data_IF_593037274730
#
_entry.id   IF_593037274730
#
_cell.length_a   1.000
_cell.length_b   1.000
_cell.length_c   1.000
_cell.angle_alpha   90.00
_cell.angle_beta   90.00
_cell.angle_gamma   90.00
#
_symmetry.space_group_name_H-M   'P 1'
#
loop_
_entity.id
_entity.type
_entity.pdbx_description
1 polymer ?
#
# COMPACT_ATOMS: atom_id res chain seq x y z
N UNK A 1 0.40 1.89 -5.24
CA UNK A 1 -0.06 0.69 -5.57
C UNK A 1 -0.61 -0.04 -4.22
N UNK A 2 -2.18 -0.33 -3.99
CA UNK A 2 -2.75 -0.79 -2.79
C UNK A 2 -2.31 -2.30 -2.39
N UNK A 3 -1.81 -2.46 -0.97
CA UNK A 3 -1.09 -3.84 -0.37
C UNK A 3 -2.61 -4.29 -0.34
N UNK A 4 -2.39 -5.50 -0.21
CA UNK A 4 -3.71 -6.53 -0.65
C UNK A 4 -3.55 -7.19 1.32
N UNK A 5 -5.06 -7.18 1.61
CA UNK A 5 -5.38 -7.58 2.74
C UNK A 5 -5.56 -9.26 3.52
N UNK A 6 -4.79 -9.83 3.94
CA UNK A 6 -4.66 -11.11 4.70
C UNK A 6 -5.58 -10.99 6.18
N UNK A 7 -6.23 -12.49 6.11
CA UNK A 7 -6.95 -12.71 7.14
C UNK A 7 -6.88 -14.22 8.00
N UNK A 8 -6.21 -13.74 8.56
CA UNK A 8 -5.41 -14.76 9.68
C UNK A 8 -6.23 -15.32 10.97
N UNK A 9 -6.52 -16.47 10.91
CA UNK A 9 -7.61 -17.57 11.40
C UNK A 9 -6.89 -18.49 12.14
N UNK A 10 -7.91 -19.36 12.72
CA UNK A 10 -7.26 -20.12 14.14
C UNK A 10 -6.28 -19.81 14.77
N UNK A 11 -6.17 -18.36 15.40
CA UNK A 11 -4.84 -18.20 16.06
C UNK A 11 -5.02 -18.42 17.72
N UNK A 12 -4.04 -18.68 18.16
CA UNK A 12 -3.84 -18.84 19.74
C UNK A 12 -4.54 -17.79 20.59
N UNK A 13 -5.51 -18.70 21.70
CA UNK A 13 -6.33 -17.89 22.07
C UNK A 13 -7.93 -17.10 21.34
N UNK A 14 -8.11 -17.32 20.14
CA UNK A 14 -8.83 -16.66 19.37
C UNK A 14 -8.89 -14.77 18.79
N UNK A 15 -7.80 -14.96 18.98
CA UNK A 15 -6.99 -13.64 18.27
C UNK A 15 -6.74 -14.02 16.60
N UNK A 16 -7.51 -13.96 16.11
CA UNK A 16 -7.69 -13.80 14.35
C UNK A 16 -7.86 -12.30 14.53
N UNK A 17 -7.06 -12.12 13.23
CA UNK A 17 -7.53 -10.77 12.81
C UNK A 17 -7.26 -10.51 11.48
N UNK A 18 -6.95 -9.61 10.88
CA UNK A 18 -6.69 -8.89 9.60
C UNK A 18 -5.93 -7.54 9.44
N UNK A 19 -5.25 -7.99 8.64
CA UNK A 19 -3.82 -7.03 8.35
C UNK A 19 -3.93 -6.73 6.99
N UNK A 20 -3.28 -5.64 6.13
CA UNK A 20 -2.21 -5.31 5.16
C UNK A 20 -1.29 -6.38 5.12
N UNK A 21 -0.51 -7.10 4.10
CA UNK A 21 0.24 -7.42 3.89
C UNK A 21 0.92 -7.26 2.66
N UNK A 22 2.87 -7.32 3.02
CA UNK A 22 3.75 -6.38 1.91
C UNK A 22 3.43 -7.66 0.57
N UNK A 23 3.55 -7.02 -0.74
CA UNK A 23 3.27 -8.10 -1.82
C UNK A 23 4.78 -8.91 -2.12
N UNK A 24 4.71 -10.02 -2.08
CA UNK A 24 5.88 -11.20 -2.23
C UNK A 24 6.08 -11.57 -0.91
N UNK A 25 5.47 -10.69 -0.02
CA UNK A 25 6.19 -11.43 1.75
C UNK A 25 5.36 -12.85 1.66
N UNK A 26 6.62 -13.96 2.29
CA UNK A 26 5.94 -15.15 2.49
C UNK A 26 5.77 -15.48 3.85
N UNK A 27 5.06 -16.15 4.09
CA UNK A 27 4.38 -16.77 5.82
C UNK A 27 4.70 -17.79 6.13
N UNK A 28 5.98 -17.46 7.39
CA UNK A 28 6.75 -18.66 7.89
C UNK A 28 5.78 -19.65 9.31
N UNK A 29 6.38 -20.43 9.01
CA UNK A 29 5.90 -21.14 9.90
C UNK A 29 5.86 -20.85 11.57
N UNK A 30 4.33 -21.12 11.69
CA UNK A 30 4.95 -20.86 13.18
C UNK A 30 4.84 -21.92 14.53
N UNK A 31 6.14 -21.80 15.13
CA UNK A 31 7.15 -22.85 15.97
C UNK A 31 5.57 -23.58 17.27
N UNK A 32 5.20 -24.63 16.87
CA UNK A 32 4.52 -25.39 17.75
C UNK A 32 4.95 -25.68 19.16
N UNK A 33 5.72 -25.13 20.30
CA UNK A 33 5.76 -25.02 21.18
C UNK A 33 4.84 -24.66 22.38
N UNK A 34 4.53 -25.45 23.47
CA UNK A 34 4.12 -24.75 24.52
C UNK A 34 4.65 -23.83 25.14
N UNK A 35 4.08 -22.47 25.22
CA UNK A 35 4.58 -21.24 26.23
C UNK A 35 4.21 -20.71 27.11
N UNK A 36 5.13 -20.56 27.76
CA UNK A 36 5.14 -20.50 29.80
C UNK A 36 4.94 -19.34 29.88
N UNK A 37 3.49 -18.35 30.36
CA UNK A 37 3.48 -17.23 30.03
C UNK A 37 3.22 -16.40 31.56
N UNK A 38 3.81 -17.20 32.56
CA UNK A 38 4.59 -17.17 33.81
C UNK A 38 5.93 -16.23 33.43
N UNK A 39 6.82 -16.34 32.44
CA UNK A 39 7.65 -15.56 31.87
C UNK A 39 7.05 -14.64 31.03
N UNK A 40 7.43 -13.27 31.79
CA UNK A 40 6.91 -11.70 31.69
C UNK A 40 7.18 -11.40 29.97
N UNK A 41 8.50 -11.75 29.62
CA UNK A 41 8.89 -11.61 28.01
C UNK A 41 8.13 -12.73 27.00
N UNK A 42 7.80 -14.08 27.44
CA UNK A 42 7.29 -14.80 26.81
C UNK A 42 6.02 -14.49 25.84
N UNK A 43 5.80 -14.35 24.60
CA UNK A 43 4.91 -13.96 23.67
C UNK A 43 4.51 -15.56 23.01
N UNK A 44 3.31 -15.38 22.71
CA UNK A 44 2.95 -16.29 21.25
C UNK A 44 3.10 -15.89 20.27
N UNK A 45 4.12 -16.37 19.18
CA UNK A 45 3.81 -15.28 17.91
C UNK A 45 2.57 -16.47 17.02
N UNK A 46 1.68 -15.06 16.39
CA UNK A 46 0.38 -14.86 15.92
C UNK A 46 0.69 -15.52 14.45
N UNK A 47 1.14 -14.27 14.07
CA UNK A 47 2.25 -14.83 12.36
C UNK A 47 3.05 -13.95 12.44
N UNK A 48 4.39 -14.33 10.93
CA UNK A 48 5.50 -13.86 10.81
C UNK A 48 5.95 -14.39 9.47
N UNK A 49 5.21 -12.84 8.97
CA UNK A 49 5.72 -12.78 7.25
C UNK A 49 7.33 -12.13 7.15
N UNK A 50 8.21 -12.67 6.51
CA UNK A 50 9.32 -12.39 5.45
C UNK A 50 9.22 -12.69 4.28
N UNK A 51 10.41 -11.16 3.92
CA UNK A 51 10.90 -11.28 2.37
C UNK A 51 11.74 -12.26 2.45
N UNK A 52 11.20 -12.87 0.79
CA UNK A 52 12.36 -14.36 0.15
C UNK A 52 13.63 -13.60 -0.20
N UNK A 53 13.74 -12.43 -0.27
CA UNK A 53 14.99 -11.41 -1.20
C UNK A 53 15.66 -10.39 -0.07
N UNK A 54 15.08 -10.00 1.29
CA UNK A 54 15.75 -8.82 1.97
C UNK A 54 15.39 -9.18 3.44
N UNK A 55 16.14 -8.81 4.44
CA UNK A 55 15.97 -8.98 6.05
C UNK A 55 14.79 -8.13 6.22
N UNK A 56 13.73 -8.57 5.86
CA UNK A 56 12.49 -7.35 6.03
C UNK A 56 11.11 -8.85 6.46
N UNK A 57 10.83 -8.13 7.75
CA UNK A 57 10.50 -9.48 8.56
C UNK A 57 8.73 -8.20 9.35
N UNK A 58 7.75 -8.62 9.65
CA UNK A 58 6.37 -8.56 10.17
C UNK A 58 6.11 -9.61 11.15
N UNK A 59 6.09 -9.19 12.01
CA UNK A 59 5.89 -10.52 13.07
C UNK A 59 4.31 -9.74 14.21
N UNK A 60 3.77 -10.54 14.53
CA UNK A 60 2.68 -10.15 15.30
C UNK A 60 2.63 -11.43 16.47
N UNK A 61 2.67 -11.60 17.63
CA UNK A 61 2.40 -11.70 18.93
C UNK A 61 1.29 -11.42 19.90
N UNK A 62 1.23 -12.61 20.66
CA UNK A 62 0.18 -12.00 21.43
C UNK A 62 0.45 -12.99 22.60
N UNK A 63 -0.25 -11.96 24.13
CA UNK A 63 0.09 -12.99 25.47
C UNK A 63 -1.23 -13.24 26.40
N UNK A 64 -1.38 -13.04 27.72
CA UNK A 64 -2.60 -12.89 28.36
C UNK A 64 -1.74 -11.94 28.84
N UNK A 65 -2.77 -10.64 29.37
CA UNK A 65 -2.21 -9.50 30.00
C UNK A 65 -1.90 -9.64 31.07
N UNK A 66 -0.52 -8.62 31.41
CA UNK A 66 -0.08 -8.24 32.71
C UNK A 66 -1.21 -8.14 33.69
N UNK A 67 -0.47 -8.46 34.91
CA UNK A 67 -1.36 -8.37 36.61
C UNK A 67 -1.62 -6.55 36.74
N UNK A 68 -0.78 -5.63 36.65
CA UNK A 68 -0.55 -4.41 36.82
C UNK A 68 -0.56 -3.70 35.70
N UNK A 69 -0.05 -2.68 35.74
CA UNK A 69 0.60 -1.58 34.82
C UNK A 69 -0.73 -1.26 33.34
N UNK A 70 -0.14 -0.49 32.88
CA UNK A 70 -0.91 -0.30 31.52
C UNK A 70 -0.19 -0.98 30.00
N UNK A 71 -1.32 -0.80 29.04
CA UNK A 71 -0.17 -1.37 27.99
C UNK A 71 1.56 -0.69 27.53
N UNK A 72 1.56 0.87 27.58
CA UNK A 72 2.59 1.72 27.45
C UNK A 72 4.13 0.85 28.80
N UNK A 73 3.65 0.49 29.72
CA UNK A 73 4.61 -0.23 30.86
C UNK A 73 4.92 -1.43 30.35
N UNK A 74 4.19 -2.51 29.76
CA UNK A 74 4.47 -3.46 29.25
C UNK A 74 5.18 -3.91 28.22
N UNK A 75 4.77 -2.74 26.93
CA UNK A 75 5.33 -2.94 26.07
C UNK A 75 6.85 -2.18 26.28
N UNK A 76 7.35 -0.80 26.93
CA UNK A 76 8.66 -0.75 27.11
C UNK A 76 9.01 -1.23 28.36
N UNK A 77 8.76 -2.37 28.91
CA UNK A 77 9.93 -3.21 29.28
C UNK A 77 9.95 -4.33 28.47
N UNK A 78 9.49 -4.53 27.60
CA UNK A 78 9.45 -5.66 26.82
C UNK A 78 10.32 -5.04 25.62
N UNK A 79 10.34 -3.64 24.84
CA UNK A 79 11.63 -2.86 24.56
C UNK A 79 12.76 -3.36 25.23
N UNK A 80 12.57 -2.90 26.78
CA UNK A 80 14.42 -3.04 27.11
C UNK A 80 14.59 -4.30 27.14
N UNK A 81 14.11 -5.19 27.65
CA UNK A 81 13.96 -6.94 27.71
C UNK A 81 15.24 -7.15 26.49
N UNK A 82 14.12 -6.82 25.54
CA UNK A 82 14.73 -7.44 24.44
C UNK A 82 16.29 -6.39 23.43
N UNK A 83 16.31 -5.39 24.63
CA UNK A 83 17.41 -4.45 23.92
C UNK A 83 17.32 -3.28 22.86
N UNK A 84 16.06 -2.91 23.01
CA UNK A 84 15.57 -2.29 21.64
C UNK A 84 15.54 -0.65 22.57
N UNK A 85 16.16 -0.21 21.71
CA UNK A 85 16.18 1.47 22.10
C UNK A 85 14.97 2.17 21.36
N UNK A 86 13.95 2.89 22.13
CA UNK A 86 12.61 3.57 21.79
C UNK A 86 13.17 5.09 21.03
N UNK A 87 13.13 5.40 19.97
CA UNK A 87 13.18 6.40 19.01
C UNK A 87 11.96 8.08 19.26
N UNK A 88 10.53 6.78 19.76
CA UNK A 88 9.21 7.61 19.76
C UNK A 88 8.50 6.73 19.95
N UNK A 89 7.50 6.77 20.94
CA UNK A 89 6.66 6.31 21.39
C UNK A 89 4.92 7.50 21.60
N UNK A 90 4.69 6.65 21.39
CA UNK A 90 2.88 7.63 22.18
C UNK A 90 1.62 7.03 21.84
N UNK A 91 0.51 7.27 22.36
CA UNK A 91 -0.94 6.39 22.05
C UNK A 91 -1.18 6.89 20.75
N UNK A 92 -2.10 5.73 19.93
CA UNK A 92 -2.86 6.49 18.49
C UNK A 92 -3.74 5.53 18.39
N UNK A 93 -4.43 5.48 17.56
CA UNK A 93 -5.55 4.08 17.29
C UNK A 93 -5.06 3.35 15.83
N UNK A 94 -4.96 2.10 15.83
CA UNK A 94 -4.72 1.17 14.09
C UNK A 94 -6.07 0.49 14.70
N UNK A 95 -5.74 0.09 12.81
CA UNK A 95 -6.99 -0.77 12.24
C UNK A 95 -7.57 -0.02 11.01
N UNK A 96 -8.59 -0.29 10.31
CA UNK A 96 -8.58 -0.04 9.19
C UNK A 96 -10.01 1.01 8.86
N UNK A 97 -10.60 0.25 7.82
CA UNK A 97 -12.10 1.07 7.12
C UNK A 97 -13.56 1.23 7.91
N UNK A 98 -13.28 0.00 9.10
CA UNK A 98 -14.19 -0.09 10.33
C UNK A 98 -14.22 0.24 11.75
N UNK A 99 -13.01 0.33 12.27
CA UNK A 99 -13.03 0.36 13.82
C UNK A 99 -11.65 0.57 13.82
N UNK A 100 -11.40 1.14 14.87
CA UNK A 100 -10.17 1.89 14.97
C UNK A 100 -9.75 1.58 16.60
N UNK A 101 -8.91 0.39 16.91
CA UNK A 101 -8.16 0.31 18.02
C UNK A 101 -7.48 0.61 19.34
N UNK A 102 -7.51 1.48 20.01
CA UNK A 102 -6.03 2.54 21.00
C UNK A 102 -4.92 1.48 20.79
N UNK A 103 -4.12 2.19 20.59
CA UNK A 103 -2.85 1.15 20.89
C UNK A 103 -1.60 2.42 20.80
N UNK A 104 -0.36 1.58 21.93
CA UNK A 104 0.80 2.34 21.53
C UNK A 104 1.09 2.36 20.46
N UNK A 105 2.05 3.59 19.77
CA UNK A 105 2.89 3.37 18.48
C UNK A 105 4.51 3.58 18.58
N UNK A 106 5.12 3.25 18.21
CA UNK A 106 6.59 3.50 18.81
C UNK A 106 7.16 3.01 17.62
N UNK A 107 8.81 3.98 17.35
CA UNK A 107 9.82 3.14 16.79
C UNK A 107 10.71 3.24 17.40
N UNK A 108 11.99 2.19 17.26
CA UNK A 108 12.97 2.14 17.91
C UNK A 108 14.08 1.10 16.97
N UNK A 109 15.33 1.10 17.63
CA UNK A 109 16.46 0.37 17.20
C UNK A 109 17.01 -0.46 17.98
N UNK A 110 17.45 -1.52 17.54
CA UNK A 110 17.97 -3.11 18.06
C UNK A 110 19.26 -3.19 17.12
N UNK A 111 20.51 -3.61 17.70
CA UNK A 111 21.66 -4.03 17.24
C UNK A 111 21.53 -5.68 17.70
N UNK A 112 21.59 -6.03 16.51
CA UNK A 112 22.01 -7.86 16.17
C UNK A 112 22.81 -8.37 15.99
N UNK A 113 23.93 -9.31 15.77
CA UNK A 113 25.21 -9.46 15.12
C UNK A 113 25.49 -9.13 14.25
N UNK A 114 25.81 -7.50 14.54
CA UNK A 114 26.61 -6.52 13.69
C UNK A 114 25.53 -5.45 12.89
N UNK A 115 24.57 -5.47 12.87
CA UNK A 115 23.27 -4.89 11.84
C UNK A 115 22.24 -4.70 13.09
N UNK A 116 22.31 -3.15 12.43
CA UNK A 116 21.24 -2.40 13.14
C UNK A 116 20.09 -2.40 12.19
N UNK A 117 19.19 -2.66 13.30
CA UNK A 117 17.59 -3.12 12.75
C UNK A 117 16.90 -1.88 13.04
N UNK A 118 15.81 -1.38 12.18
CA UNK A 118 14.89 -0.60 12.85
C UNK A 118 13.67 -0.96 12.85
N UNK A 119 12.64 -0.79 13.51
CA UNK A 119 11.79 -1.23 14.40
C UNK A 119 10.52 -0.40 14.17
N UNK A 120 9.41 -0.72 13.79
CA UNK A 120 8.12 -0.09 13.76
C UNK A 120 7.45 -0.87 14.58
N UNK A 121 6.50 -0.22 15.46
CA UNK A 121 5.46 -0.84 16.60
C UNK A 121 3.92 -0.80 16.80
N UNK A 122 3.55 -1.13 16.92
CA UNK A 122 1.93 -1.53 17.66
C UNK A 122 1.72 -2.57 18.78
N UNK A 123 1.29 -1.63 20.03
CA UNK A 123 1.03 -2.43 20.88
C UNK A 123 -0.83 -2.51 21.31
N UNK A 124 -1.34 -2.92 21.69
CA UNK A 124 -2.73 -2.56 22.78
C UNK A 124 -3.16 -3.98 23.31
N UNK A 125 -4.33 -3.69 23.99
CA UNK A 125 -4.55 -4.71 24.72
C UNK A 125 -6.30 -4.90 24.40
N UNK A 126 -6.90 -6.09 24.42
CA UNK A 126 -8.03 -6.40 24.27
C UNK A 126 -8.56 -7.56 25.30
N UNK A 127 -9.67 -7.61 25.68
CA UNK A 127 -9.91 -8.63 26.41
C UNK A 127 -9.44 -9.86 27.61
N UNK A 128 -8.40 -8.76 27.96
CA UNK A 128 -6.96 -9.27 28.85
C UNK A 128 -6.34 -10.21 28.58
N UNK A 129 -6.07 -9.45 26.96
CA UNK A 129 -5.00 -10.16 26.46
C UNK A 129 -4.21 -8.69 25.52
N UNK A 130 -2.48 -8.89 25.92
CA UNK A 130 -1.60 -7.85 25.00
C UNK A 130 -0.99 -8.96 23.88
N UNK A 131 -1.52 -7.83 22.73
CA UNK A 131 -0.91 -7.98 21.33
C UNK A 131 0.25 -6.84 20.97
N UNK A 132 1.08 -7.48 20.31
CA UNK A 132 1.96 -6.36 19.54
C UNK A 132 2.22 -6.56 18.21
N UNK A 133 2.51 -6.16 17.23
CA UNK A 133 2.71 -6.04 15.96
C UNK A 133 4.27 -5.12 15.51
N UNK A 134 4.91 -5.93 14.96
CA UNK A 134 5.99 -5.22 14.73
C UNK A 134 6.59 -5.08 13.09
N UNK A 135 7.67 -4.65 13.01
CA UNK A 135 7.80 -3.91 11.36
C UNK A 135 9.40 -3.86 11.46
N UNK A 136 10.18 -4.83 10.83
CA UNK A 136 11.41 -4.77 11.17
C UNK A 136 12.46 -4.60 9.75
N UNK A 137 13.32 -4.12 9.44
CA UNK A 137 14.66 -3.91 8.83
C UNK A 137 15.69 -3.67 9.21
N UNK A 138 16.68 -4.00 8.62
CA UNK A 138 18.04 -3.68 8.53
C UNK A 138 18.02 -1.68 7.94
N UNK A 139 18.62 -1.13 8.61
CA UNK A 139 19.14 0.47 8.37
C UNK A 139 18.91 0.98 7.05
N UNK A 140 19.50 0.09 6.13
CA UNK A 140 20.32 0.47 4.88
C UNK A 140 18.70 -0.11 4.18
N UNK A 141 18.31 -0.76 4.14
CA UNK A 141 16.54 -0.95 3.90
C UNK A 141 14.98 -0.33 4.14
N UNK A 142 15.63 0.51 5.27
CA UNK A 142 14.40 1.45 6.30
C UNK A 142 13.73 2.21 4.90
N UNK A 143 14.27 3.13 3.82
CA UNK A 143 13.88 3.88 3.23
C UNK A 143 13.10 3.25 1.90
N UNK A 144 13.94 2.43 1.60
CA UNK A 144 12.78 1.43 0.64
C UNK A 144 11.62 0.45 1.15
N UNK A 145 11.52 -0.04 2.63
CA UNK A 145 10.64 -1.27 3.19
C UNK A 145 10.16 -0.47 4.25
N UNK A 146 10.53 0.74 5.36
CA UNK A 146 9.67 0.67 6.17
C UNK A 146 8.52 1.18 6.33
N UNK A 147 8.06 2.07 5.58
CA UNK A 147 6.82 2.71 5.05
C UNK A 147 6.15 2.16 4.40
N UNK A 148 6.06 0.86 3.71
CA UNK A 148 4.91 -0.04 3.11
C UNK A 148 5.35 -0.93 4.81
N UNK A 149 5.53 -1.85 5.25
CA UNK A 149 5.85 -2.56 6.58
C UNK A 149 4.93 -1.73 7.31
N UNK A 150 5.18 -0.38 7.72
CA UNK A 150 4.22 0.00 8.73
C UNK A 150 2.74 0.37 8.38
N UNK A 151 2.91 0.57 7.07
CA UNK A 151 1.04 0.72 7.00
C UNK A 151 0.45 -0.83 6.76
N UNK A 152 1.56 -1.96 6.74
CA UNK A 152 0.94 -3.46 7.20
C UNK A 152 0.58 -3.34 8.47
N UNK A 153 1.63 -3.08 9.68
CA UNK A 153 1.01 -3.29 11.14
C UNK A 153 0.08 -2.10 11.61
N UNK A 154 0.42 -0.72 10.91
CA UNK A 154 -0.93 0.24 11.62
C UNK A 154 -2.09 -0.49 11.44
N UNK A 155 -2.48 -1.25 10.16
CA UNK A 155 -3.68 -2.04 9.55
C UNK A 155 -4.22 -3.29 10.50
N UNK A 156 -3.70 -3.64 10.97
CA UNK A 156 -3.83 -4.63 11.91
C UNK A 156 -5.51 -4.39 12.94
N UNK A 157 -6.29 -5.51 12.83
CA UNK A 157 -7.75 -5.21 13.49
C UNK A 157 -7.84 -6.83 13.58
N UNK A 158 -8.50 -6.83 15.06
CA UNK A 158 -9.46 -7.74 15.42
C UNK A 158 -10.42 -8.29 14.76
N UNK A 159 -10.66 -9.62 14.48
CA UNK A 159 -11.63 -10.49 13.91
C UNK A 159 -13.30 -10.24 15.52
N UNK A 160 -12.34 -10.40 16.46
CA UNK A 160 -13.44 -10.37 17.64
C UNK A 160 -12.87 -9.49 18.86
N UNK A 161 -13.32 -8.10 18.69
CA UNK A 161 -13.00 -7.37 19.39
C UNK A 161 -13.80 -7.49 21.17
N UNK A 162 -13.32 -7.34 22.33
CA UNK A 162 -13.77 -7.91 23.55
C UNK A 162 -13.90 -6.54 23.99
N UNK A 163 -13.19 -5.47 23.71
CA UNK A 163 -12.84 -3.96 24.56
C UNK A 163 -11.35 -4.34 25.68
N UNK A 164 -10.67 -3.06 25.69
CA UNK A 164 -9.62 -2.90 26.61
C UNK A 164 -10.44 -2.95 28.17
N UNK A 165 -9.73 -3.50 28.47
CA UNK A 165 -9.57 -3.71 30.11
C UNK A 165 -8.64 -3.12 31.02
N UNK A 166 -7.80 -2.44 30.16
CA UNK A 166 -6.55 -2.00 31.31
C UNK A 166 -6.38 -0.37 30.37
N UNK A 167 -5.77 0.76 31.26
CA UNK A 167 -5.54 1.58 30.66
C UNK A 167 -4.30 1.47 29.41
N UNK A 168 -4.15 2.66 27.94
CA UNK A 168 -3.52 2.74 27.60
C UNK A 168 -2.45 3.08 28.21
N UNK A 169 -2.07 4.46 28.64
CA UNK A 169 -1.34 5.22 29.31
C UNK A 169 -1.37 5.17 30.86
N UNK A 170 -0.59 6.04 31.53
CA UNK A 170 -0.70 6.71 32.71
C UNK A 170 -1.36 7.69 33.07
N UNK A 171 -1.60 8.72 31.94
CA UNK A 171 -2.10 9.67 31.33
C UNK A 171 -3.84 10.12 32.02
N UNK A 172 -4.22 8.81 32.12
CA UNK A 172 -5.64 8.50 32.58
C UNK A 172 -6.65 9.00 31.87
N UNK A 173 -6.40 9.07 29.87
CA UNK A 173 -7.13 9.18 29.45
C UNK A 173 -8.06 8.00 28.90
N UNK A 174 -8.79 7.87 29.27
CA UNK A 174 -10.01 6.79 28.79
C UNK A 174 -10.42 6.60 26.87
N UNK A 175 -10.12 6.07 26.66
CA UNK A 175 -9.90 5.76 24.91
C UNK A 175 -11.41 5.46 24.48
N UNK A 176 -12.67 5.74 24.36
CA UNK A 176 -13.66 4.93 24.49
C UNK A 176 -13.71 4.40 23.06
N UNK A 177 -13.69 2.84 23.15
CA UNK A 177 -13.88 1.92 21.95
C UNK A 177 -15.44 2.35 21.49
N UNK A 178 -15.54 3.00 20.60
CA UNK A 178 -16.76 2.77 19.37
C UNK A 178 -16.93 1.24 19.28
N UNK A 179 -17.39 0.17 19.65
CA UNK A 179 -17.68 -1.06 19.64
C UNK A 179 -18.85 -0.77 18.62
N UNK A 180 -18.41 -0.67 17.42
CA UNK A 180 -20.03 -0.62 16.30
C UNK A 180 -20.10 -2.20 16.46
N UNK A 181 -20.95 -3.02 16.85
CA UNK A 181 -21.65 -4.35 17.21
C UNK A 181 -22.19 -4.19 15.53
N UNK A 182 -21.61 -4.71 14.50
CA UNK A 182 -21.80 -5.19 13.51
C UNK A 182 -21.69 -6.43 13.74
N UNK A 183 -22.79 -7.45 13.71
CA UNK A 183 -22.70 -8.24 12.87
C UNK A 183 -22.56 -7.98 11.46
N UNK A 184 -21.22 -7.89 11.05
CA UNK A 184 -21.55 -7.98 9.77
C UNK A 184 -22.11 -8.41 9.13
N UNK A 185 -23.28 -8.73 8.84
CA UNK A 185 -23.47 -8.76 7.11
C UNK A 185 -22.00 -8.27 6.19
N UNK A 186 -21.24 -9.80 6.47
CA UNK A 186 -20.23 -9.09 5.06
C UNK A 186 -20.61 -8.49 3.62
N UNK A 187 -19.95 -7.51 3.59
CA UNK A 187 -20.30 -7.06 2.31
C UNK A 187 -20.31 -8.26 1.64
N UNK A 188 -21.55 -8.79 0.34
CA UNK A 188 -21.32 -9.81 -0.41
C UNK A 188 -20.19 -9.35 -1.50
N UNK A 189 -19.01 -10.65 -1.73
CA UNK A 189 -18.06 -10.14 -2.26
C UNK A 189 -17.97 -10.06 -3.41
N UNK A 190 -18.41 -8.51 -3.46
CA UNK A 190 -17.57 -7.81 -4.52
C UNK A 190 -16.35 -7.91 -4.42
N UNK A 191 -15.51 -8.49 -5.34
CA UNK A 191 -14.40 -8.65 -5.74
C UNK A 191 -13.56 -7.20 -4.87
N UNK A 192 -12.62 -7.50 -3.82
CA UNK A 192 -11.83 -5.93 -3.68
C UNK A 192 -10.95 -5.40 -4.84
N UNK A 193 -10.66 -6.29 -5.87
CA UNK A 193 -10.28 -6.38 -7.04
C UNK A 193 -11.09 -5.12 -7.95
N UNK A 194 -12.49 -5.41 -7.64
CA UNK A 194 -13.47 -4.47 -8.47
C UNK A 194 -13.56 -3.42 -7.61
N UNK A 195 -13.42 -3.23 -6.53
CA UNK A 195 -13.79 -2.00 -5.77
C UNK A 195 -12.77 -1.01 -5.98
N UNK A 196 -11.38 -1.53 -5.83
CA UNK A 196 -9.86 -0.90 -6.08
C UNK A 196 -10.15 -0.34 -7.68
N UNK A 197 -10.61 -1.23 -8.56
CA UNK A 197 -10.48 -1.34 -9.92
C UNK A 197 -11.19 0.52 -10.05
N UNK A 198 -12.59 0.29 -9.81
CA UNK A 198 -13.46 1.51 -9.27
C UNK A 198 -13.18 2.66 -8.95
N UNK A 199 -12.31 2.46 -8.07
CA UNK A 199 -11.58 3.56 -7.25
C UNK A 199 -10.47 4.69 -8.23
N UNK A 200 -9.00 3.42 -8.64
CA UNK A 200 -8.51 3.64 -9.38
C UNK A 200 -8.77 4.70 -10.78
N UNK A 201 -10.22 3.75 -11.19
CA UNK A 201 -10.88 4.88 -12.61
C UNK A 201 -11.17 6.13 -12.19
N UNK A 202 -11.83 6.25 -11.26
CA UNK A 202 -12.40 7.47 -10.45
C UNK A 202 -11.09 8.22 -10.10
N UNK A 203 -10.23 8.11 -9.38
CA UNK A 203 -8.42 8.97 -9.41
C UNK A 203 -8.24 9.43 -11.05
N UNK A 204 -7.79 8.56 -11.99
CA UNK A 204 -7.77 8.51 -12.91
C UNK A 204 -8.49 9.56 -13.94
N UNK A 205 -9.90 9.55 -13.60
CA UNK A 205 -10.87 10.41 -14.45
C UNK A 205 -10.41 11.69 -13.73
N UNK A 206 -10.96 11.58 -12.32
CA UNK A 206 -10.28 13.19 -11.86
C UNK A 206 -9.14 13.36 -12.19
N UNK A 207 -8.01 13.31 -12.61
CA UNK A 207 -6.91 13.60 -13.03
C UNK A 207 -6.51 14.15 -14.64
N UNK A 208 -7.13 13.00 -15.47
CA UNK A 208 -7.69 13.09 -16.59
C UNK A 208 -8.17 15.13 -16.78
N UNK A 209 -9.41 15.33 -15.56
CA UNK A 209 -9.97 16.71 -15.69
C UNK A 209 -8.77 17.77 -15.15
N UNK A 210 -8.43 17.56 -14.49
CA UNK A 210 -7.39 18.06 -14.22
C UNK A 210 -6.03 18.27 -15.14
N UNK A 211 -6.10 17.43 -15.94
CA UNK A 211 -4.74 17.63 -17.14
C UNK A 211 -4.70 18.43 -18.24
N UNK A 212 -6.00 18.01 -18.55
CA UNK A 212 -6.62 19.17 -19.89
C UNK A 212 -6.52 20.15 -20.11
N UNK A 213 -6.62 21.35 -18.99
CA UNK A 213 -6.24 22.80 -19.14
C UNK A 213 -4.67 22.83 -19.23
N UNK A 214 -4.03 22.08 -18.76
CA UNK A 214 -2.47 21.58 -18.94
C UNK A 214 -2.12 21.82 -20.10
N UNK A 215 -2.14 20.66 -20.94
CA UNK A 215 -1.97 20.16 -22.43
C UNK A 215 -2.79 21.83 -23.00
N UNK A 216 -3.49 22.21 -22.92
CA UNK A 216 -4.39 23.62 -23.59
C UNK A 216 -3.23 24.77 -23.32
N UNK A 217 -2.61 24.74 -22.20
CA UNK A 217 -1.23 25.69 -21.59
C UNK A 217 0.02 25.19 -22.14
N UNK A 218 0.01 23.81 -23.25
CA UNK A 218 1.33 23.53 -23.47
C UNK A 218 2.47 23.07 -22.16
N UNK A 219 2.06 22.55 -21.12
CA UNK A 219 2.39 22.26 -20.32
C UNK A 219 2.31 20.74 -19.55
N UNK A 220 2.97 20.09 -21.11
CA UNK A 220 2.88 18.84 -21.47
C UNK A 220 3.08 17.87 -20.11
N UNK A 221 4.38 17.87 -19.78
CA UNK A 221 5.03 17.17 -18.80
C UNK A 221 4.55 17.21 -17.18
N UNK A 222 3.84 18.24 -16.98
CA UNK A 222 3.12 18.66 -15.93
C UNK A 222 1.75 17.81 -15.73
N UNK A 223 0.86 17.90 -17.30
CA UNK A 223 -0.23 16.72 -17.21
C UNK A 223 0.25 15.47 -17.50
N UNK A 224 1.19 14.55 -17.83
CA UNK A 224 1.68 13.72 -17.64
C UNK A 224 1.86 13.47 -16.15
N UNK A 225 2.82 14.18 -15.48
CA UNK A 225 3.10 13.70 -13.95
C UNK A 225 1.54 13.44 -13.33
N UNK A 226 0.90 14.75 -13.36
CA UNK A 226 -0.41 14.44 -12.64
C UNK A 226 -1.26 13.08 -13.08
N UNK A 227 -1.46 12.62 -14.36
CA UNK A 227 -2.13 11.27 -14.74
C UNK A 227 -1.34 9.89 -14.18
N UNK A 228 -0.31 10.22 -14.14
CA UNK A 228 1.08 8.73 -14.10
C UNK A 228 0.84 8.48 -12.60
N UNK A 229 0.80 9.71 -11.49
CA UNK A 229 0.84 9.49 -10.28
C UNK A 229 -0.55 9.50 -9.87
N UNK A 230 -1.55 9.61 -10.32
CA UNK A 230 -2.92 8.83 -10.24
C UNK A 230 -3.10 7.55 -10.52
N UNK A 231 -2.78 6.97 -11.73
CA UNK A 231 -2.29 5.47 -12.38
C UNK A 231 -1.28 5.36 -13.16
N UNK A 232 -0.51 4.55 -12.78
CA UNK A 232 0.68 4.37 -13.84
C UNK A 232 0.75 3.06 -14.52
N UNK A 233 -0.38 2.70 -14.16
CA UNK A 233 -0.79 1.37 -15.04
C UNK A 233 -0.74 1.36 -16.96
N UNK A 234 -0.87 0.84 -17.69
CA UNK A 234 -1.46 0.50 -19.01
C UNK A 234 -2.37 1.52 -19.57
N UNK A 235 -3.85 1.61 -18.43
CA UNK A 235 -4.84 2.01 -18.29
C UNK A 235 -4.25 3.52 -17.90
N UNK A 236 -3.92 3.86 -17.76
CA UNK A 236 -3.76 5.56 -17.42
C UNK A 236 -2.61 6.06 -18.33
N UNK A 237 -1.77 5.41 -18.52
CA UNK A 237 -1.41 5.40 -20.21
C UNK A 237 -1.79 5.68 -21.07
N UNK A 238 -2.59 4.72 -21.68
CA UNK A 238 -3.98 4.66 -22.54
C UNK A 238 -4.71 6.26 -22.48
N UNK A 239 -5.19 6.06 -21.47
CA UNK A 239 -6.48 7.64 -21.15
C UNK A 239 -5.48 8.83 -21.22
N UNK A 240 -4.10 8.71 -20.85
CA UNK A 240 -3.18 10.15 -21.50
C UNK A 240 -3.23 10.07 -23.24
N UNK A 241 -2.84 9.14 -23.36
CA UNK A 241 -2.35 8.97 -25.00
C UNK A 241 -3.60 9.51 -25.75
N UNK A 242 -4.77 9.45 -25.28
CA UNK A 242 -6.15 9.91 -25.92
C UNK A 242 -6.39 10.86 -25.37
N UNK A 243 -6.48 11.38 -24.42
CA UNK A 243 -5.90 12.98 -24.08
C UNK A 243 -5.11 13.85 -24.83
N UNK A 244 -3.94 13.25 -25.09
CA UNK A 244 -3.02 14.05 -26.23
C UNK A 244 -3.65 13.72 -27.75
N UNK A 245 -4.66 12.72 -27.66
CA UNK A 245 -5.19 12.53 -29.72
C UNK A 245 -6.05 13.77 -29.62
N UNK A 246 -7.05 13.70 -28.56
CA UNK A 246 -7.92 15.12 -28.65
C UNK A 246 -7.32 16.29 -29.13
N UNK A 247 -6.37 16.67 -27.93
CA UNK A 247 -5.51 18.32 -28.10
C UNK A 247 -5.16 18.12 -30.00
N UNK A 248 -4.32 16.90 -30.26
CA UNK A 248 -3.86 17.07 -31.65
C UNK A 248 -5.06 17.53 -32.73
N UNK A 249 -6.07 16.17 -32.32
CA UNK A 249 -7.35 16.59 -33.74
C UNK A 249 -7.84 18.03 -33.04
N UNK A 250 -8.11 19.09 -31.97
CA UNK A 250 -8.37 19.97 -32.36
C UNK A 250 -7.54 21.04 -32.57
N UNK A 251 -5.88 20.90 -32.40
CA UNK A 251 -4.74 21.54 -33.29
C UNK A 251 -4.92 21.38 -34.42
N UNK A 252 -4.77 19.92 -35.20
CA UNK A 252 -5.38 20.02 -36.35
C UNK A 252 -6.60 20.96 -36.69
N UNK A 253 -7.63 20.90 -36.33
CA UNK A 253 -8.44 21.88 -36.67
C UNK A 253 -8.51 22.81 -36.85
N UNK A 254 -7.41 23.41 -36.07
CA UNK A 254 -7.72 25.16 -35.63
C UNK A 254 -6.16 25.39 -36.73
N UNK A 255 -5.20 24.28 -37.22
CA UNK A 255 -4.51 24.48 -38.12
C UNK A 255 -4.90 25.00 -39.88
N UNK A 256 -5.81 24.62 -39.51
CA UNK A 256 -6.63 24.06 -40.79
C UNK A 256 -6.05 22.86 -42.19
N UNK A 257 -6.00 22.20 -41.18
CA UNK A 257 -5.39 20.78 -42.04
C UNK A 257 -3.91 20.98 -42.69
N UNK A 258 -3.08 22.08 -42.65
CA UNK A 258 -1.35 22.55 -43.03
C UNK A 258 -0.64 21.41 -43.36
N UNK A 259 0.14 21.18 -44.39
CA UNK A 259 1.31 20.12 -44.21
C UNK A 259 2.51 21.20 -44.89
N UNK A 260 4.10 21.23 -43.93
CA UNK A 260 3.83 20.72 -42.82
C UNK A 260 2.74 20.88 -41.23
N UNK A 261 2.29 20.02 -40.96
CA UNK A 261 1.55 20.22 -39.50
C UNK A 261 2.56 21.19 -38.81
N UNK A 262 1.63 21.59 -37.45
CA UNK A 262 2.62 22.64 -36.70
C UNK A 262 3.70 21.86 -35.82
N UNK A 263 4.45 22.74 -34.95
CA UNK A 263 5.29 22.30 -34.23
C UNK A 263 4.16 21.85 -33.05
N UNK A 264 3.43 22.54 -32.86
CA UNK A 264 2.78 22.12 -31.51
C UNK A 264 2.11 20.42 -31.98
N UNK A 265 1.18 20.55 -33.11
CA UNK A 265 0.68 19.36 -33.71
C UNK A 265 2.07 17.82 -33.47
N UNK A 266 2.80 17.95 -33.84
CA UNK A 266 3.61 17.37 -33.94
C UNK A 266 4.11 17.01 -32.62
N UNK A 267 4.51 18.07 -31.53
CA UNK A 267 4.68 17.19 -30.30
C UNK A 267 3.43 16.54 -29.63
N UNK A 268 2.14 16.87 -30.06
CA UNK A 268 0.99 15.86 -29.63
C UNK A 268 1.09 14.57 -29.95
N UNK A 269 1.36 14.85 -31.44
CA UNK A 269 1.50 13.58 -32.28
C UNK A 269 2.64 13.00 -31.37
N UNK A 270 3.69 13.09 -30.87
CA UNK A 270 4.90 12.05 -30.46
C UNK A 270 4.41 11.83 -28.92
N UNK A 271 3.88 12.74 -28.00
CA UNK A 271 3.40 12.39 -27.12
C UNK A 271 2.45 11.39 -27.25
N UNK A 272 1.34 11.68 -27.95
CA UNK A 272 0.34 10.40 -28.00
C UNK A 272 0.30 8.82 -28.06
N UNK A 273 1.23 8.94 -29.32
CA UNK A 273 2.16 7.72 -29.91
C UNK A 273 3.09 6.92 -29.16
N UNK A 274 3.81 7.84 -28.10
CA UNK A 274 5.07 7.38 -27.07
C UNK A 274 4.15 6.49 -26.14
N UNK A 275 3.25 7.44 -26.00
CA UNK A 275 2.31 6.50 -24.20
C UNK A 275 1.51 5.85 -24.50
N UNK A 276 0.83 5.58 -26.03
CA UNK A 276 0.18 4.45 -26.64
C UNK A 276 1.05 3.33 -26.62
N UNK A 277 1.92 3.77 -27.45
CA UNK A 277 3.35 2.49 -27.46
C UNK A 277 3.72 1.89 -26.12
N UNK A 278 4.18 2.97 -25.30
CA UNK A 278 4.38 2.41 -24.02
C UNK A 278 3.23 1.24 -23.25
N UNK A 279 2.07 1.17 -23.66
CA UNK A 279 0.88 0.35 -23.01
C UNK A 279 1.73 -1.53 -23.43
N UNK A 280 2.30 -1.61 -24.65
CA UNK A 280 2.38 -3.14 -24.88
C UNK A 280 3.65 -3.43 -23.84
N UNK A 281 3.16 -4.71 -23.64
CA UNK A 281 4.56 -5.17 -22.48
C UNK A 281 5.23 -5.77 -23.53
N UNK A 282 6.28 -6.05 -22.89
CA UNK A 282 7.56 -6.68 -23.36
C UNK A 282 7.12 -8.22 -23.47
N UNK A 283 7.50 -8.92 -24.77
CA UNK A 283 7.15 -10.43 -25.55
C UNK A 283 7.89 -11.07 -24.33
N UNK A 284 7.28 -11.76 -24.18
CA UNK A 284 7.88 -13.06 -23.58
C UNK A 284 7.92 -14.03 -24.84
N UNK A 285 7.34 -14.47 -25.98
CA UNK A 285 7.33 -15.24 -27.19
C UNK A 285 6.88 -14.71 -28.46
N UNK A 286 7.56 -15.38 -29.88
CA UNK A 286 7.91 -14.79 -31.18
C UNK A 286 6.44 -14.45 -31.14
N UNK A 287 5.37 -14.88 -31.23
CA UNK A 287 4.14 -14.51 -31.38
C UNK A 287 3.35 -13.44 -30.82
N UNK A 288 3.76 -13.06 -29.62
CA UNK A 288 3.20 -12.08 -28.86
C UNK A 288 4.11 -10.82 -29.40
N UNK A 289 5.73 -10.86 -29.58
CA UNK A 289 6.34 -10.13 -30.22
C UNK A 289 5.71 -9.36 -32.10
N UNK A 290 5.43 -10.69 -32.66
CA UNK A 290 4.51 -10.07 -34.25
C UNK A 290 3.13 -9.43 -34.07
N UNK A 291 2.35 -10.18 -32.78
CA UNK A 291 1.47 -9.53 -32.55
C UNK A 291 1.28 -7.94 -32.22
N UNK A 292 2.18 -8.04 -31.24
CA UNK A 292 2.22 -6.25 -30.44
C UNK A 292 2.97 -5.31 -31.62
N UNK A 293 4.22 -5.89 -32.67
CA UNK A 293 4.26 -4.95 -33.70
C UNK A 293 3.37 -5.00 -34.54
N UNK A 294 2.14 -5.61 -34.94
CA UNK A 294 1.07 -5.55 -35.92
C UNK A 294 0.11 -4.35 -35.47
N UNK A 295 0.03 -4.71 -33.50
CA UNK A 295 -1.13 -3.69 -32.73
C UNK A 295 0.11 -2.18 -32.86
N UNK A 296 1.24 -2.14 -32.70
CA UNK A 296 2.14 -0.82 -32.42
C UNK A 296 1.80 -0.22 -33.98
N UNK A 297 1.98 -1.20 -34.92
CA UNK A 297 2.13 -0.47 -36.54
C UNK A 297 0.43 0.13 -36.70
N UNK A 298 -0.33 -0.24 -36.32
CA UNK A 298 -1.79 0.04 -36.42
C UNK A 298 -2.21 1.16 -35.37
N UNK A 299 -1.96 1.19 -34.87
CA UNK A 299 -1.65 2.62 -33.34
C UNK A 299 -1.09 4.01 -33.51
N UNK A 300 0.24 3.47 -34.89
CA UNK A 300 1.07 4.54 -35.54
C UNK A 300 -0.04 5.34 -36.59
N UNK A 301 -0.71 3.94 -36.88
CA UNK A 301 -1.02 4.92 -38.56
C UNK A 301 -2.60 5.35 -38.07
N UNK A 302 -3.22 5.35 -36.97
CA UNK A 302 -4.35 5.34 -36.26
C UNK A 302 -3.78 7.24 -36.39
N UNK A 303 -2.92 7.16 -35.70
CA UNK A 303 -2.80 8.54 -35.29
C UNK A 303 -2.42 8.99 -35.73
N UNK A 304 -1.57 9.06 -37.02
CA UNK A 304 -0.75 9.38 -38.00
C UNK A 304 -1.88 9.56 -39.07
N UNK A 305 -2.70 9.04 -39.13
CA UNK A 305 -3.86 9.63 -39.92
C UNK A 305 -4.53 10.94 -39.09
N UNK A 306 -4.43 11.22 -38.12
CA UNK A 306 -5.05 12.36 -37.92
C UNK A 306 -4.02 13.39 -38.35
N UNK A 307 -2.96 13.75 -38.38
CA UNK A 307 -2.24 14.43 -39.71
C UNK A 307 -2.15 14.15 -40.79
N UNK A 308 -3.07 13.19 -41.22
CA UNK A 308 -3.05 12.72 -42.54
C UNK A 308 -1.45 12.70 -43.29
N UNK A 309 -0.80 12.43 -42.92
CA UNK A 309 0.58 11.84 -43.39
C UNK A 309 1.50 11.53 -42.00
N UNK A 310 2.64 10.74 -42.12
CA UNK A 310 3.29 10.18 -41.16
C UNK A 310 4.46 10.96 -40.98
N UNK A 311 4.72 11.51 -40.28
CA UNK A 311 5.60 12.39 -40.13
C UNK A 311 6.78 11.25 -39.70
N UNK A 312 8.24 11.78 -40.43
CA UNK A 312 9.45 11.52 -39.90
C UNK A 312 10.11 11.55 -38.77
#
# INVERSE_FOLDING_TARGET
MTLPRGTFKNRLAQLDFTMKTPVGFVEAPIPDEQRDFEQPHVSAPLLVLASPVALAVIAVAGRPAYSDGTVRDWFEYLCRHFGITLLSIGPAYVGGLHKNHPAIIATGLQHQDGTELVMSFVAFEDGGRFVTAHAMCPRELEPSYMKTLEQCIFSIELLHHKGPTVNLDNNGAKYEIEIIQHEADRPPPEDEAEVYRRKVARTRESALEFARPMIAADRFDEAARVVLSADDSGQGRAALSELFVSALREQVKKDGQRKPASERALVLYRLALSHRLSTYPDPHTQDEADRYNAGMDEDRSEIAAILGYTPE
#
